data_IF_852676628023
#
_entry.id   IF_852676628023
#
_cell.length_a   1.000
_cell.length_b   1.000
_cell.length_c   1.000
_cell.angle_alpha   90.00
_cell.angle_beta   90.00
_cell.angle_gamma   90.00
#
_symmetry.space_group_name_H-M   'P 1'
#
loop_
_entity.id
_entity.type
_entity.pdbx_description
1 polymer ?
#
# COMPACT_ATOMS: atom_id res chain seq x y z
N UNK A 1 -9.17 -1.60 -16.03
CA UNK A 1 -8.80 -0.09 -15.12
C UNK A 1 -10.05 -0.63 -13.92
N UNK A 2 -10.89 -1.12 -13.99
CA UNK A 2 -12.26 -1.80 -13.19
C UNK A 2 -11.33 -2.93 -11.95
N UNK A 3 -10.80 -4.33 -12.65
CA UNK A 3 -10.09 -4.99 -11.82
C UNK A 3 -9.25 -4.66 -11.05
N UNK A 4 -8.09 -4.21 -11.35
CA UNK A 4 -7.16 -3.30 -10.59
C UNK A 4 -7.49 -2.56 -9.21
N UNK A 5 -8.36 -1.89 -8.99
CA UNK A 5 -9.38 -1.12 -8.54
C UNK A 5 -9.83 -2.58 -7.43
N UNK A 6 -10.67 -3.04 -7.95
CA UNK A 6 -11.19 -4.13 -7.14
C UNK A 6 -10.01 -4.95 -6.47
N UNK A 7 -9.15 -5.32 -7.13
CA UNK A 7 -8.26 -6.01 -6.40
C UNK A 7 -7.25 -5.36 -4.92
N UNK A 8 -6.85 -4.14 -5.78
CA UNK A 8 -6.21 -3.17 -4.55
C UNK A 8 -7.72 -3.04 -3.49
N UNK A 9 -8.79 -2.80 -3.31
CA UNK A 9 -9.74 -2.90 -2.28
C UNK A 9 -9.61 -4.56 -1.63
N UNK A 10 -9.67 -5.23 -2.18
CA UNK A 10 -9.63 -6.87 -1.87
C UNK A 10 -8.07 -6.97 -0.68
N UNK A 11 -6.82 -5.98 -0.82
CA UNK A 11 -6.12 -5.72 0.51
C UNK A 11 -6.07 -5.09 1.48
N UNK A 12 -6.84 -3.85 0.72
CA UNK A 12 -6.79 -2.98 1.83
C UNK A 12 -7.83 -3.09 2.63
N UNK A 13 -9.06 -3.17 2.24
CA UNK A 13 -10.58 -3.45 2.67
C UNK A 13 -10.91 -4.27 3.17
N UNK A 14 -10.14 -4.96 4.14
CA UNK A 14 -10.17 -6.98 4.35
C UNK A 14 -11.97 -7.01 4.93
N UNK A 15 -12.42 -5.95 5.77
CA UNK A 15 -13.41 -5.75 6.22
C UNK A 15 -14.58 -5.76 5.51
N UNK A 16 -14.71 -5.17 3.97
CA UNK A 16 -15.68 -4.72 2.73
C UNK A 16 -16.44 -6.03 2.63
N UNK A 17 -17.47 -6.55 2.44
CA UNK A 17 -17.89 -7.39 1.50
C UNK A 17 -17.51 -7.28 -0.05
N UNK A 18 -17.25 -8.54 -0.83
CA UNK A 18 -16.51 -9.07 -1.72
C UNK A 18 -17.54 -8.51 -2.61
N UNK A 19 -18.94 -8.66 -2.66
CA UNK A 19 -19.88 -7.90 -3.34
C UNK A 19 -19.86 -6.77 -3.17
N UNK A 20 -19.59 -5.91 -2.41
CA UNK A 20 -19.44 -4.18 -2.52
C UNK A 20 -18.31 -4.20 -3.45
N UNK A 21 -16.99 -4.70 -2.93
CA UNK A 21 -16.44 -4.49 -4.05
C UNK A 21 -16.49 -4.53 -5.03
N UNK A 22 -17.26 -5.99 -5.70
CA UNK A 22 -17.86 -6.05 -7.26
C UNK A 22 -18.57 -5.18 -7.85
N UNK A 23 -19.33 -4.14 -7.02
CA UNK A 23 -20.75 -3.31 -7.94
C UNK A 23 -19.63 -2.16 -7.81
N UNK A 24 -18.62 -1.59 -6.54
CA UNK A 24 -17.69 -0.48 -6.92
C UNK A 24 -16.59 -0.58 -8.52
N UNK A 25 -16.33 -1.71 -8.63
CA UNK A 25 -15.82 -2.09 -9.81
C UNK A 25 -16.73 -2.18 -10.93
N UNK A 26 -17.94 -2.04 -10.73
CA UNK A 26 -18.85 -2.06 -11.69
C UNK A 26 -19.74 -3.03 -12.15
N UNK A 27 -19.29 -4.24 -11.68
CA UNK A 27 -19.99 -5.31 -11.95
C UNK A 27 -21.48 -5.70 -11.42
N UNK A 28 -22.11 -6.33 -12.71
CA UNK A 28 -23.58 -6.63 -12.00
C UNK A 28 -23.84 -7.32 -10.84
N UNK A 29 -23.36 -8.39 -10.77
CA UNK A 29 -23.23 -9.32 -9.83
C UNK A 29 -22.07 -10.20 -9.30
N UNK A 30 -21.83 -10.61 -8.02
CA UNK A 30 -20.47 -11.06 -7.28
C UNK A 30 -20.03 -12.43 -8.75
N UNK A 31 -20.64 -12.83 -8.95
CA UNK A 31 -20.59 -14.19 -10.28
C UNK A 31 -19.73 -13.76 -10.95
N UNK A 32 -19.98 -13.14 -11.64
CA UNK A 32 -19.57 -12.02 -13.37
C UNK A 32 -18.46 -11.31 -12.64
N UNK A 33 -18.34 -10.64 -11.29
CA UNK A 33 -16.81 -10.35 -10.60
C UNK A 33 -15.77 -11.67 -10.76
N UNK A 34 -16.05 -12.71 -9.99
CA UNK A 34 -15.38 -14.03 -9.32
C UNK A 34 -14.73 -14.35 -10.72
N UNK A 35 -15.84 -14.53 -11.45
CA UNK A 35 -15.50 -15.53 -12.79
C UNK A 35 -14.28 -14.51 -13.63
N UNK A 36 -14.44 -13.56 -13.73
CA UNK A 36 -13.44 -12.47 -14.51
C UNK A 36 -12.42 -12.28 -13.55
N UNK A 37 -12.28 -12.12 -12.57
CA UNK A 37 -11.27 -12.13 -11.67
C UNK A 37 -10.28 -13.80 -11.70
N UNK A 38 -11.19 -14.68 -11.60
CA UNK A 38 -10.45 -15.76 -11.86
C UNK A 38 -10.10 -16.18 -12.81
N UNK A 39 -10.26 -15.25 -13.92
CA UNK A 39 -9.75 -15.90 -15.18
C UNK A 39 -8.35 -14.52 -15.52
N UNK A 40 -8.94 -13.36 -15.06
CA UNK A 40 -7.19 -12.70 -14.73
C UNK A 40 -6.44 -12.93 -13.96
N UNK A 41 -6.88 -13.09 -12.28
CA UNK A 41 -5.91 -13.51 -11.38
C UNK A 41 -5.36 -15.21 -11.08
N UNK A 42 -5.97 -15.72 -11.56
CA UNK A 42 -6.11 -17.44 -11.52
C UNK A 42 -6.74 -17.70 -10.46
N UNK A 43 -7.15 -16.74 -9.37
CA UNK A 43 -7.73 -17.32 -7.96
C UNK A 43 -8.62 -16.62 -7.82
N UNK A 44 -9.66 -17.07 -6.78
CA UNK A 44 -10.85 -16.26 -6.65
C UNK A 44 -11.09 -15.10 -5.72
N UNK A 45 -11.35 -14.22 -5.70
CA UNK A 45 -11.43 -12.89 -4.44
C UNK A 45 -11.70 -13.21 -3.50
N UNK A 46 -11.80 -14.17 -3.09
CA UNK A 46 -12.06 -14.79 -1.35
C UNK A 46 -10.59 -14.99 -0.90
N UNK A 47 -9.67 -16.30 -2.01
CA UNK A 47 -8.93 -17.03 -2.02
C UNK A 47 -7.27 -15.60 -2.01
N UNK A 48 -7.94 -14.71 -3.18
CA UNK A 48 -6.82 -13.59 -3.39
C UNK A 48 -6.68 -12.61 -2.27
N UNK A 49 -8.06 -12.54 -1.27
CA UNK A 49 -8.05 -11.43 0.13
C UNK A 49 -7.15 -12.23 0.68
N UNK A 50 -7.19 -13.80 0.93
CA UNK A 50 -6.31 -14.71 2.17
C UNK A 50 -4.90 -14.70 2.25
N UNK A 51 -4.61 -14.93 0.53
CA UNK A 51 -3.37 -15.11 0.29
C UNK A 51 -2.50 -14.01 0.34
N UNK A 52 -3.23 -12.33 0.20
CA UNK A 52 -2.93 -11.25 -0.61
C UNK A 52 -1.86 -10.55 0.54
N UNK A 53 -0.77 -10.70 1.05
CA UNK A 53 0.35 -9.76 1.88
C UNK A 53 0.15 -9.00 0.68
N UNK A 54 1.18 -7.80 1.54
CA UNK A 54 1.66 -7.03 0.46
C UNK A 54 2.87 -6.89 -0.20
N UNK A 55 3.37 -8.14 -0.12
CA UNK A 55 3.93 -8.42 -1.06
C UNK A 55 3.39 -9.09 -2.35
N UNK A 56 2.07 -9.22 -2.82
CA UNK A 56 1.41 -9.45 -3.69
C UNK A 56 1.31 -8.64 -5.10
N UNK A 57 1.63 -7.52 -4.55
CA UNK A 57 2.07 -6.10 -5.70
C UNK A 57 2.91 -6.31 -6.46
N UNK A 58 4.06 -7.79 -5.99
CA UNK A 58 4.98 -8.09 -7.21
C UNK A 58 4.89 -9.44 -7.90
N UNK A 59 3.69 -9.92 -7.47
CA UNK A 59 3.66 -11.23 -8.49
C UNK A 59 2.43 -10.95 -9.12
N UNK A 60 2.61 -11.20 -10.47
CA UNK A 60 1.14 -11.57 -11.29
C UNK A 60 -0.05 -11.55 -10.96
N UNK A 61 -1.17 -10.96 -11.65
CA UNK A 61 -1.38 -10.03 -12.54
C UNK A 61 -1.10 -8.38 -13.21
N UNK A 62 -0.40 -7.93 -11.50
CA UNK A 62 -0.74 -6.80 -11.79
C UNK A 62 0.68 -5.96 -12.64
N UNK A 63 1.46 -6.33 -12.50
CA UNK A 63 2.93 -5.96 -13.92
C UNK A 63 2.22 -5.31 -14.98
N UNK A 64 2.74 -4.27 -15.06
CA UNK A 64 2.64 -3.53 -15.90
C UNK A 64 3.08 -4.08 -17.22
N UNK A 65 1.82 -4.17 -17.88
CA UNK A 65 2.44 -5.46 -19.11
C UNK A 65 4.01 -4.84 -19.79
N UNK A 66 4.79 -5.32 -19.05
CA UNK A 66 6.62 -5.76 -20.12
C UNK A 66 6.11 -5.77 -21.42
N UNK A 67 6.08 -4.91 -22.54
CA UNK A 67 5.32 -4.52 -23.81
C UNK A 67 4.92 -3.34 -24.05
N UNK A 68 4.88 -2.29 -23.54
CA UNK A 68 4.31 -0.73 -24.04
C UNK A 68 5.41 0.11 -23.54
N UNK A 69 6.74 0.56 -24.44
CA UNK A 69 7.71 1.15 -24.04
C UNK A 69 6.82 2.77 -24.22
N UNK A 70 6.00 2.85 -23.07
CA UNK A 70 5.38 4.17 -22.64
C UNK A 70 6.21 5.06 -22.20
N UNK A 71 6.81 5.83 -23.08
CA UNK A 71 7.77 6.76 -22.41
C UNK A 71 7.23 7.61 -21.58
N UNK A 72 8.23 6.91 -19.97
CA UNK A 72 7.98 7.34 -18.22
C UNK A 72 8.10 8.93 -18.60
N UNK A 73 7.42 10.01 -18.84
CA UNK A 73 8.06 11.21 -18.46
C UNK A 73 8.02 11.57 -16.91
N UNK A 74 10.16 11.69 -17.05
CA UNK A 74 10.31 12.00 -15.74
C UNK A 74 10.02 13.28 -15.58
N UNK A 75 9.10 13.89 -14.27
CA UNK A 75 8.84 14.64 -14.17
C UNK A 75 9.42 15.01 -12.63
N UNK A 76 10.86 15.90 -12.29
CA UNK A 76 10.98 16.65 -11.08
C UNK A 76 10.12 17.70 -10.80
N UNK A 77 9.38 17.51 -9.91
CA UNK A 77 8.36 18.16 -8.62
C UNK A 77 9.23 18.30 -7.30
N UNK A 78 9.30 19.93 -6.83
CA UNK A 78 9.69 19.98 -5.52
C UNK A 78 8.52 19.85 -4.79
N UNK A 79 8.51 19.62 -4.06
CA UNK A 79 7.40 19.22 -2.88
C UNK A 79 7.68 19.59 -1.49
N UNK A 80 6.86 20.71 -1.08
CA UNK A 80 6.74 21.34 0.43
C UNK A 80 7.24 20.64 1.43
N UNK A 81 8.21 21.38 1.82
CA UNK A 81 8.03 20.57 3.35
C UNK A 81 7.36 20.59 4.47
N UNK A 82 7.05 18.83 4.21
CA UNK A 82 6.25 17.94 5.37
C UNK A 82 6.49 16.98 6.74
N UNK A 83 5.62 17.32 7.85
CA UNK A 83 6.27 16.80 8.85
C UNK A 83 5.64 15.12 8.67
N UNK A 84 6.89 14.60 8.51
CA UNK A 84 6.39 12.89 8.40
C UNK A 84 6.29 12.24 10.00
N UNK A 85 5.30 11.29 9.84
CA UNK A 85 5.55 9.99 11.25
C UNK A 85 5.97 8.94 10.60
N UNK A 86 7.13 8.85 11.12
CA UNK A 86 7.60 7.37 10.00
C UNK A 86 8.01 6.45 11.14
N UNK A 87 7.37 4.92 10.77
CA UNK A 87 7.83 4.00 11.93
C UNK A 87 9.08 2.95 10.44
N UNK A 88 9.77 2.31 11.06
CA UNK A 88 11.02 1.72 10.51
C UNK A 88 10.50 -0.23 10.47
N UNK A 89 10.76 -0.43 9.08
CA UNK A 89 10.76 -1.67 9.24
C UNK A 89 11.98 -2.44 9.32
N UNK A 90 12.17 -3.18 9.78
CA UNK A 90 13.44 -3.84 9.82
C UNK A 90 13.13 -5.86 9.89
N UNK A 91 13.65 -6.28 8.99
CA UNK A 91 13.70 -7.76 8.54
C UNK A 91 12.75 -8.17 7.55
N UNK A 92 12.14 -9.29 7.33
CA UNK A 92 11.58 -10.40 6.33
C UNK A 92 10.62 -9.26 6.08
N UNK A 93 10.57 -8.72 4.37
CA UNK A 93 9.31 -8.11 3.61
C UNK A 93 7.81 -8.32 3.86
N UNK A 94 7.91 -9.73 4.07
CA UNK A 94 6.72 -10.48 4.28
C UNK A 94 5.83 -9.82 5.54
N UNK A 95 6.52 -8.98 6.54
CA UNK A 95 6.58 -7.99 7.66
C UNK A 95 5.82 -7.02 7.38
N UNK A 96 6.57 -6.67 6.16
CA UNK A 96 6.05 -5.25 6.13
C UNK A 96 4.28 -4.53 6.39
N UNK A 97 3.67 -5.75 5.82
CA UNK A 97 2.07 -5.35 6.11
C UNK A 97 1.59 -5.20 7.35
N UNK A 98 2.65 -5.69 8.15
CA UNK A 98 2.49 -5.68 9.53
C UNK A 98 2.53 -4.90 9.97
N UNK A 99 4.08 -4.41 9.93
CA UNK A 99 4.38 -2.63 10.37
C UNK A 99 3.74 -1.64 9.86
N UNK A 100 3.13 -1.56 8.58
CA UNK A 100 1.83 -0.77 8.08
C UNK A 100 0.62 -0.97 9.06
N UNK A 101 0.11 -1.59 8.96
CA UNK A 101 -0.63 -2.14 10.12
C UNK A 101 -0.18 -1.33 11.93
N UNK A 102 0.60 -1.67 12.43
CA UNK A 102 1.09 -0.83 13.42
C UNK A 102 0.75 0.72 13.19
N UNK A 103 1.61 1.36 12.01
CA UNK A 103 1.50 2.89 11.63
C UNK A 103 0.03 3.11 11.86
N UNK A 104 -0.95 2.72 10.76
CA UNK A 104 -2.79 2.78 11.07
C UNK A 104 -3.02 2.44 12.24
N UNK A 105 -2.57 1.68 13.28
CA UNK A 105 -3.31 1.33 14.05
C UNK A 105 -2.84 2.95 15.10
N UNK A 106 -1.35 2.92 15.17
CA UNK A 106 -0.72 4.41 15.83
C UNK A 106 -1.69 5.47 15.27
N UNK A 107 -2.12 5.88 13.77
CA UNK A 107 -2.80 6.83 13.98
C UNK A 107 -4.57 7.37 13.76
N UNK A 108 -4.63 6.25 14.19
CA UNK A 108 -5.95 6.17 14.34
C UNK A 108 -6.23 6.29 16.19
N UNK A 109 -5.07 5.85 16.98
CA UNK A 109 -5.30 6.41 18.14
C UNK A 109 -5.05 7.64 18.42
N UNK A 110 -4.25 8.46 17.37
CA UNK A 110 -4.18 10.01 17.79
C UNK A 110 -5.48 10.53 17.96
N UNK A 111 -5.12 11.71 18.82
CA UNK A 111 -6.69 12.41 19.36
C UNK A 111 -7.38 13.42 18.30
N UNK A 112 -6.04 13.67 17.21
CA UNK A 112 -6.50 14.47 15.81
C UNK A 112 -6.46 13.07 14.93
N UNK A 113 -8.02 13.35 14.16
CA UNK A 113 -8.58 12.46 12.89
C UNK A 113 -7.41 12.89 11.97
N UNK A 114 -6.17 11.71 11.65
CA UNK A 114 -5.71 11.52 11.02
C UNK A 114 -6.33 10.62 9.47
N UNK A 115 -7.08 11.37 9.11
CA UNK A 115 -7.54 11.43 7.69
C UNK A 115 -6.41 11.36 6.65
N UNK A 116 -5.69 9.64 6.28
CA UNK A 116 -4.98 9.66 4.79
C UNK A 116 -5.48 10.22 3.78
N UNK A 117 -4.91 11.18 2.91
CA UNK A 117 -5.49 11.18 1.77
C UNK A 117 -4.79 10.51 0.69
N UNK A 118 -5.00 10.54 -0.39
CA UNK A 118 -4.18 9.71 -1.63
C UNK A 118 -2.45 10.48 -1.85
N UNK A 119 -1.50 10.23 -1.58
CA UNK A 119 -0.31 11.15 -2.04
C UNK A 119 0.09 11.64 -0.56
N UNK A 120 -0.58 10.64 0.90
CA UNK A 120 -0.22 11.56 2.06
C UNK A 120 0.42 10.45 2.60
N UNK A 121 0.96 9.43 2.17
CA UNK A 121 1.23 7.52 2.57
C UNK A 121 2.89 7.54 2.00
N UNK A 122 3.64 7.39 2.99
CA UNK A 122 5.30 7.36 1.38
C UNK A 122 5.83 6.23 2.32
N UNK A 123 6.49 5.46 1.21
CA UNK A 123 7.49 4.54 1.29
C UNK A 123 8.85 4.98 1.50
N UNK A 124 9.60 4.70 2.14
CA UNK A 124 11.21 5.18 1.72
C UNK A 124 11.99 3.11 1.70
N UNK A 125 12.34 2.89 0.59
CA UNK A 125 13.35 1.85 -0.02
C UNK A 125 14.47 2.42 0.12
N UNK A 126 15.34 1.59 1.36
CA UNK A 126 17.10 1.64 1.30
C UNK A 126 17.89 0.46 0.24
N UNK A 127 16.80 -0.62 0.01
CA UNK A 127 17.76 -1.71 -1.14
C UNK A 127 16.34 -2.77 -1.43
N UNK A 128 16.68 -2.92 -2.55
CA UNK A 128 15.94 -3.91 -3.11
C UNK A 128 15.76 -5.14 -2.69
N UNK A 129 14.87 -5.52 -1.72
CA UNK A 129 14.07 -6.83 -1.69
C UNK A 129 14.85 -8.04 -1.96
N UNK A 130 14.86 -8.34 -3.22
CA UNK A 130 15.48 -8.85 -4.21
C UNK A 130 17.25 -9.42 -3.60
N UNK A 131 17.65 -8.21 -3.56
CA UNK A 131 18.83 -8.53 -3.29
C UNK A 131 19.65 -7.83 -1.79
N UNK A 132 19.31 -7.74 -0.98
CA UNK A 132 19.16 -7.87 0.62
C UNK A 132 19.02 -8.88 0.79
N UNK A 133 19.09 -9.76 2.28
CA UNK A 133 18.93 -10.59 3.26
C UNK A 133 17.85 -9.93 3.72
N UNK A 134 16.58 -11.37 4.36
CA UNK A 134 15.66 -10.62 4.66
C UNK A 134 15.86 -10.04 6.35
N UNK A 135 16.56 -10.35 6.77
CA UNK A 135 17.37 -9.99 8.29
C UNK A 135 17.81 -8.46 7.70
N UNK A 136 18.46 -8.02 6.67
CA UNK A 136 19.05 -6.65 6.23
C UNK A 136 17.80 -6.13 5.54
N UNK A 137 16.61 -6.49 5.43
CA UNK A 137 15.73 -5.38 4.35
C UNK A 137 15.28 -4.12 5.39
N UNK A 138 15.79 -2.97 5.24
CA UNK A 138 14.95 -1.98 5.73
C UNK A 138 14.23 -0.79 4.79
N UNK A 139 12.94 -0.81 5.35
CA UNK A 139 11.94 -0.37 4.84
C UNK A 139 11.33 1.01 5.38
N UNK A 140 11.17 1.88 5.40
CA UNK A 140 10.36 3.00 6.50
C UNK A 140 8.97 3.60 5.96
N UNK A 141 8.18 3.30 6.39
CA UNK A 141 6.46 3.90 5.98
C UNK A 141 6.77 4.78 7.12
N UNK A 142 6.08 6.51 5.84
CA UNK A 142 5.99 7.18 6.52
C UNK A 142 4.17 7.84 6.39
N UNK A 143 3.79 8.69 7.13
CA UNK A 143 2.56 9.47 6.89
C UNK A 143 2.68 11.13 7.39
N UNK A 144 1.98 11.67 6.37
CA UNK A 144 2.03 12.85 6.60
C UNK A 144 1.16 13.23 7.98
N UNK A 145 1.67 14.09 9.01
CA UNK A 145 1.43 14.83 10.24
C UNK A 145 1.49 15.91 10.72
N UNK A 146 0.36 16.67 10.93
CA UNK A 146 0.25 17.61 11.29
C UNK A 146 1.58 18.70 12.50
N UNK A 147 1.59 19.50 12.52
CA UNK A 147 2.93 20.32 13.13
C UNK A 147 2.88 20.28 14.46
N UNK A 148 1.15 19.97 14.94
CA UNK A 148 1.41 19.87 16.58
C UNK A 148 1.13 18.75 17.52
N UNK A 149 1.20 17.70 16.73
CA UNK A 149 0.97 16.31 16.74
C UNK A 149 2.50 16.01 17.66
N UNK A 150 2.30 16.07 18.88
CA UNK A 150 3.39 14.72 20.06
C UNK A 150 3.67 13.14 18.98
N UNK A 151 4.60 13.00 18.33
CA UNK A 151 5.30 11.71 17.93
C UNK A 151 5.76 10.66 19.53
N UNK A 152 4.93 10.23 19.74
CA UNK A 152 5.86 9.13 21.19
C UNK A 152 5.85 7.60 20.70
N UNK A 153 6.62 6.98 21.05
CA UNK A 153 7.15 5.76 20.51
C UNK A 153 8.34 4.87 19.43
N UNK A 154 7.37 4.06 19.09
CA UNK A 154 8.28 3.47 18.03
C UNK A 154 8.10 4.67 16.68
N UNK A 155 7.38 5.29 16.90
CA UNK A 155 7.10 6.36 15.66
C UNK A 155 7.57 7.29 15.82
N UNK A 156 8.94 7.84 15.18
CA UNK A 156 9.82 9.13 15.00
C UNK A 156 9.58 10.52 14.12
N UNK A 157 9.67 11.45 14.02
CA UNK A 157 9.82 12.53 13.30
C UNK A 157 10.76 12.72 12.24
N UNK A 158 10.65 12.39 10.67
CA UNK A 158 11.29 12.39 10.01
C UNK A 158 10.69 14.02 9.02
N UNK A 159 11.66 15.42 8.82
CA UNK A 159 11.49 16.21 7.95
C UNK A 159 12.04 15.75 6.33
N UNK A 160 11.29 15.31 5.81
CA UNK A 160 11.69 15.01 4.05
C UNK A 160 11.61 16.56 3.64
N UNK A 161 12.41 17.15 3.60
CA UNK A 161 12.67 18.10 2.07
C UNK A 161 13.26 17.04 0.84
N UNK A 162 12.41 16.58 0.29
CA UNK A 162 13.20 16.04 -0.88
C UNK A 162 13.34 17.45 -1.78
N UNK A 163 14.54 17.49 -2.51
CA UNK A 163 15.37 18.28 -3.57
C UNK A 163 14.44 17.59 -5.16
#
# INVERSE_FOLDING_TARGET
MRLKRAAHQLIVHKEETIINIALDAGFESHESFSRAFKQICGQSPSEFRLKSSWHTCDVPPYSLHKGDTKMINVSIKELPARRLAVIEHYGDPKKVGETASKLIAWAKAQPINLKLKPGEAFGFWYGDPKEVPAEDFRFDLAITVLQTLKLDGEVYRKISSCR
#
